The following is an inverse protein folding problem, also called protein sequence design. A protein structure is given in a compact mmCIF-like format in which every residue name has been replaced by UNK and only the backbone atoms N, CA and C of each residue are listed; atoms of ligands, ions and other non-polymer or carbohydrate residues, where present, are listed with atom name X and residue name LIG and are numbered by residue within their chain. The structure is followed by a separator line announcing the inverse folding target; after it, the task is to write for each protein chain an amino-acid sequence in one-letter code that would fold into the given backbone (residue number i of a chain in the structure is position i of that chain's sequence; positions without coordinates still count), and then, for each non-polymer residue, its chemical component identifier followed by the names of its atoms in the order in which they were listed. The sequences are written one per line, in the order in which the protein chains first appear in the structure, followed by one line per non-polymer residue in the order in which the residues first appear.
data_IF_551298070740
#
_entry.id   IF_551298070740
#
_cell.length_a   1.000
_cell.length_b   1.000
_cell.length_c   1.000
_cell.angle_alpha   90.00
_cell.angle_beta   90.00
_cell.angle_gamma   90.00
#
_symmetry.space_group_name_H-M   'P 1'
#
loop_
_entity.id
_entity.type
_entity.pdbx_description
1 polymer ?
#
# COMPACT_ATOMS: atom_id res chain seq x y z
N UNK A 1 8.87 -19.89 1.90
CA UNK A 1 8.02 -19.70 2.09
C UNK A 1 6.68 -18.41 0.99
N UNK A 2 5.77 -19.08 0.67
CA UNK A 2 5.06 -18.08 0.17
C UNK A 2 4.28 -17.18 1.07
N UNK A 3 4.94 -16.13 1.48
CA UNK A 3 4.57 -15.53 3.15
C UNK A 3 3.69 -14.36 2.41
N UNK A 4 2.34 -14.76 2.77
CA UNK A 4 1.17 -14.10 2.15
C UNK A 4 1.24 -13.02 3.49
N UNK A 5 1.50 -11.63 3.35
CA UNK A 5 1.47 -10.61 4.34
C UNK A 5 0.37 -9.64 4.22
N UNK A 6 -1.03 -9.97 4.63
CA UNK A 6 -2.15 -9.40 4.95
C UNK A 6 -1.60 -8.07 5.86
N UNK A 7 -2.22 -6.74 5.38
CA UNK A 7 -1.82 -5.35 6.21
C UNK A 7 -2.91 -4.60 5.81
N UNK A 8 -3.02 -4.44 7.24
CA UNK A 8 -4.05 -3.64 7.93
C UNK A 8 -3.74 -1.69 8.37
N UNK A 9 -4.00 -0.80 8.06
CA UNK A 9 -4.46 -0.05 6.70
C UNK A 9 -3.31 0.47 6.39
N UNK A 10 -2.77 0.87 4.85
CA UNK A 10 -1.97 1.62 4.11
C UNK A 10 -2.74 3.14 4.00
N UNK A 11 -1.78 4.15 3.17
CA UNK A 11 -1.63 5.38 2.96
C UNK A 11 -0.81 5.41 1.65
N UNK A 12 -1.63 5.46 0.61
CA UNK A 12 -1.05 5.86 -0.98
C UNK A 12 -0.50 7.47 -0.95
N UNK A 13 0.67 7.59 -0.40
CA UNK A 13 1.08 9.15 -0.39
C UNK A 13 2.04 9.24 -1.28
N UNK A 14 1.93 8.76 -2.77
CA UNK A 14 3.22 9.46 -3.90
C UNK A 14 2.60 8.93 -5.09
N UNK A 15 2.23 10.20 -5.76
CA UNK A 15 2.06 9.90 -7.40
C UNK A 15 3.40 11.00 -7.74
N UNK A 16 4.28 10.14 -8.54
CA UNK A 16 4.97 10.95 -9.59
C UNK A 16 4.71 11.90 -10.96
N UNK A 17 4.33 12.68 -10.96
CA UNK A 17 4.12 13.45 -11.88
C UNK A 17 4.90 13.58 -13.43
N UNK A 18 5.97 12.93 -13.03
CA UNK A 18 7.53 12.98 -14.24
C UNK A 18 8.07 11.64 -14.08
N UNK A 19 7.54 10.83 -13.50
CA UNK A 19 7.64 9.09 -13.68
C UNK A 19 6.36 8.61 -14.03
N UNK A 20 6.43 8.03 -15.10
CA UNK A 20 5.30 7.04 -15.39
C UNK A 20 5.14 5.86 -14.59
N UNK A 21 3.73 5.90 -14.08
CA UNK A 21 3.13 4.80 -13.06
C UNK A 21 3.73 4.19 -12.08
N UNK A 22 4.57 5.19 -11.24
CA UNK A 22 4.83 4.76 -10.26
C UNK A 22 4.34 5.79 -9.12
N UNK A 23 4.25 5.03 -8.05
CA UNK A 23 3.09 5.31 -6.37
C UNK A 23 4.54 4.83 -5.00
N UNK A 24 4.16 5.01 -4.37
CA UNK A 24 4.81 5.18 -3.14
C UNK A 24 3.30 4.97 -2.37
N UNK A 25 3.22 3.86 -0.95
CA UNK A 25 2.23 3.49 -0.41
C UNK A 25 3.17 3.01 0.72
N UNK A 26 2.65 3.80 1.81
CA UNK A 26 2.84 4.12 3.43
C UNK A 26 2.34 3.44 4.75
N UNK A 27 2.64 2.48 5.17
CA UNK A 27 2.25 1.88 6.22
C UNK A 27 2.69 2.54 8.02
N UNK A 28 1.40 2.85 8.61
CA UNK A 28 1.59 3.21 10.54
C UNK A 28 1.65 4.56 10.41
N UNK A 29 1.57 5.49 9.47
CA UNK A 29 1.66 6.59 9.93
C UNK A 29 0.63 7.70 10.26
N UNK A 30 -0.92 7.16 10.52
CA UNK A 30 -2.14 7.47 10.60
C UNK A 30 -3.01 6.38 11.68
N UNK A 31 -2.40 5.03 11.77
CA UNK A 31 -2.85 4.18 12.57
C UNK A 31 -1.82 3.24 13.54
N UNK A 32 -2.25 2.96 14.43
CA UNK A 32 -1.53 1.72 15.00
C UNK A 32 -1.15 0.72 14.18
N UNK A 33 0.15 0.65 13.61
CA UNK A 33 0.45 -0.70 13.30
C UNK A 33 0.57 -1.45 14.01
N UNK A 34 0.56 -2.89 14.02
CA UNK A 34 0.74 -4.20 15.18
C UNK A 34 2.28 -3.88 14.63
N UNK A 35 3.21 -4.18 15.44
CA UNK A 35 4.71 -4.35 15.35
C UNK A 35 5.08 -5.28 14.47
N UNK A 36 4.32 -6.70 14.75
CA UNK A 36 4.44 -7.77 13.81
C UNK A 36 4.28 -7.76 12.60
N UNK A 37 3.71 -6.98 11.86
CA UNK A 37 3.32 -6.30 10.34
C UNK A 37 4.13 -5.46 9.96
N UNK A 38 4.88 -4.92 10.64
CA UNK A 38 6.09 -4.06 10.48
C UNK A 38 7.26 -4.70 10.19
N UNK A 39 7.49 -5.32 10.80
CA UNK A 39 8.78 -6.71 11.12
C UNK A 39 8.70 -6.71 9.63
N UNK A 40 7.42 -7.75 9.22
CA UNK A 40 7.29 -8.40 8.44
C UNK A 40 7.62 -8.02 6.43
N UNK A 41 6.92 -6.76 6.82
CA UNK A 41 7.46 -5.88 6.09
C UNK A 41 8.74 -5.19 5.70
N UNK A 42 9.61 -4.98 7.07
CA UNK A 42 10.70 -4.70 6.58
C UNK A 42 11.41 -6.28 6.37
N UNK A 43 10.76 -7.15 6.73
CA UNK A 43 11.65 -8.31 5.81
C UNK A 43 11.69 -8.61 4.81
N UNK A 44 10.87 -8.17 3.71
CA UNK A 44 10.41 -8.08 2.24
C UNK A 44 11.76 -7.14 1.77
N UNK A 45 12.24 -6.17 2.52
CA UNK A 45 13.22 -5.61 2.03
C UNK A 45 14.70 -6.36 1.67
N UNK A 46 14.93 -7.69 2.29
CA UNK A 46 16.45 -8.30 1.82
C UNK A 46 15.38 -9.51 0.77
N UNK A 47 14.33 -9.77 0.49
CA UNK A 47 13.95 -10.79 -0.42
C UNK A 47 13.27 -9.80 -2.40
N UNK A 48 12.94 -8.56 -2.10
CA UNK A 48 12.44 -8.10 -3.19
C UNK A 48 13.92 -7.98 -4.57
N UNK A 49 14.79 -8.11 -3.66
CA UNK A 49 15.72 -8.49 -4.46
C UNK A 49 16.24 -9.51 -5.47
N UNK A 50 15.79 -10.68 -5.03
CA UNK A 50 15.72 -11.94 -5.58
C UNK A 50 14.16 -12.40 -5.90
N UNK A 51 13.12 -11.72 -5.48
CA UNK A 51 11.92 -12.22 -5.84
C UNK A 51 10.72 -11.22 -6.15
N UNK A 52 9.99 -11.73 -6.70
CA UNK A 52 9.03 -10.40 -7.24
C UNK A 52 7.73 -10.53 -6.15
N UNK A 53 7.31 -9.15 -5.85
CA UNK A 53 6.06 -9.68 -4.96
C UNK A 53 5.21 -8.34 -5.68
N UNK A 54 3.86 -8.56 -5.21
CA UNK A 54 3.27 -7.66 -5.51
C UNK A 54 2.04 -7.11 -4.34
N UNK A 55 1.88 -5.41 -4.34
CA UNK A 55 0.29 -5.08 -3.52
C UNK A 55 -0.57 -5.25 -4.27
N UNK A 56 -1.79 -5.71 -3.71
CA UNK A 56 -3.00 -5.37 -4.04
C UNK A 56 -3.74 -5.09 -3.12
N UNK A 57 -4.23 -3.31 -3.25
CA UNK A 57 -5.23 -2.59 -2.36
C UNK A 57 -6.29 -2.23 -2.75
N UNK A 58 -7.45 -2.12 -1.73
CA UNK A 58 -8.99 -1.70 -2.14
C UNK A 58 -8.75 0.31 -2.69
N UNK A 59 -9.06 0.83 -3.07
CA UNK A 59 -9.37 2.24 -3.16
C UNK A 59 -10.99 2.40 -3.43
N UNK A 60 -11.46 3.62 -2.56
CA UNK A 60 -12.44 4.03 -2.89
C UNK A 60 -13.02 4.79 -3.79
N UNK A 61 -13.65 4.72 -5.14
CA UNK A 61 -13.66 5.40 -5.91
C UNK A 61 -15.23 6.18 -6.28
N UNK A 62 -15.77 7.34 -5.09
CA UNK A 62 -16.82 7.50 -5.13
C UNK A 62 -18.16 6.43 -4.58
N UNK A 63 -18.77 5.90 -4.55
CA UNK A 63 -19.50 5.24 -3.70
C UNK A 63 -19.32 3.40 -3.81
N UNK A 64 -18.13 3.66 -4.93
CA UNK A 64 -17.60 1.42 -5.33
C UNK A 64 -16.45 1.54 -4.53
N UNK A 65 -16.25 0.40 -4.51
CA UNK A 65 -15.08 0.02 -4.05
C UNK A 65 -14.41 -0.54 -5.59
N UNK A 66 -13.01 -0.39 -5.99
CA UNK A 66 -12.13 -0.75 -6.66
C UNK A 66 -10.95 -1.15 -6.32
N UNK A 67 -10.11 -1.90 -6.94
CA UNK A 67 -8.68 -2.81 -6.60
C UNK A 67 -8.17 -2.43 -7.59
N UNK A 68 -6.50 -2.23 -6.95
CA UNK A 68 -5.16 -1.67 -7.61
C UNK A 68 -3.96 -2.58 -7.72
N UNK A 69 -3.36 -3.17 -8.38
CA UNK A 69 -2.19 -3.70 -8.16
C UNK A 69 -1.06 -3.04 -8.13
N UNK A 70 -0.26 -3.06 -7.40
CA UNK A 70 1.17 -2.81 -7.42
C UNK A 70 2.69 -3.81 -7.64
N UNK A 71 3.93 -3.71 -8.59
CA UNK A 71 4.87 -4.51 -8.24
C UNK A 71 5.75 -3.47 -7.59
N UNK A 72 6.29 -4.19 -6.74
CA UNK A 72 7.20 -3.68 -5.12
C UNK A 72 8.50 -3.39 -6.18
N UNK A 73 9.15 -2.17 -6.01
CA UNK A 73 10.29 -2.21 -6.49
C UNK A 73 11.06 -1.38 -5.56
N UNK A 74 10.50 -0.96 -4.32
CA UNK A 74 11.60 -0.99 -3.31
C UNK A 74 10.89 -0.69 -1.69
N UNK A 75 11.70 -1.05 -0.56
CA UNK A 75 10.90 -0.60 0.35
C UNK A 75 12.02 0.34 1.29
N UNK A 76 11.34 1.10 2.23
CA UNK A 76 12.04 2.40 3.07
C UNK A 76 11.57 2.20 4.27
N UNK A 77 12.41 2.21 5.16
CA UNK A 77 12.22 2.32 6.60
C UNK A 77 12.34 3.92 7.09
N UNK A 78 11.37 4.08 7.84
CA UNK A 78 11.48 5.70 8.44
C UNK A 78 10.82 5.87 10.03
N UNK A 79 11.89 7.00 10.58
CA UNK A 79 10.90 7.10 12.14
C UNK A 79 10.14 8.31 11.75
N UNK A 80 8.90 8.00 12.47
CA UNK A 80 8.00 9.37 12.74
C UNK A 80 8.45 10.25 13.70
N UNK A 81 9.08 11.07 13.16
CA UNK A 81 9.13 12.36 13.84
C UNK A 81 8.36 12.92 15.08
N UNK A 82 7.08 12.58 15.35
CA UNK A 82 5.95 13.04 16.46
C UNK A 82 6.09 11.43 17.65
N UNK A 83 6.47 10.60 17.64
CA UNK A 83 6.71 9.39 18.24
C UNK A 83 7.70 8.77 17.89
N UNK A 84 9.12 9.27 19.07
CA UNK A 84 10.18 8.53 18.64
C UNK A 84 10.65 6.79 19.10
N UNK A 85 9.32 6.14 19.12
CA UNK A 85 9.38 5.00 19.22
C UNK A 85 8.38 4.17 18.09
N UNK A 86 7.75 4.99 17.25
CA UNK A 86 6.97 4.37 16.06
C UNK A 86 7.55 4.12 14.46
N UNK A 87 8.19 2.89 14.22
CA UNK A 87 8.66 3.25 12.57
C UNK A 87 7.61 2.76 11.63
N UNK A 88 7.46 3.63 10.84
CA UNK A 88 6.84 3.23 9.65
C UNK A 88 7.71 3.09 8.32
N UNK A 89 7.14 2.37 7.84
CA UNK A 89 7.08 1.62 6.38
C UNK A 89 6.65 2.31 4.83
N UNK A 90 7.68 2.69 4.18
CA UNK A 90 6.86 2.77 2.39
C UNK A 90 7.28 1.77 1.39
N UNK A 91 6.19 1.70 0.57
CA UNK A 91 6.73 0.65 -0.76
C UNK A 91 6.71 1.52 -1.86
N UNK A 92 7.48 1.44 -2.67
CA UNK A 92 7.50 2.13 -4.26
C UNK A 92 6.95 0.83 -4.76
N UNK A 93 6.26 1.21 -5.66
CA UNK A 93 5.42 0.25 -6.65
C UNK A 93 5.38 1.24 -7.91
N UNK A 94 5.68 -0.17 -8.93
CA UNK A 94 5.02 0.04 -10.49
C UNK A 94 3.55 -0.41 -10.47
N UNK A 95 3.09 0.21 -11.21
CA UNK A 95 1.53 0.30 -11.33
C UNK A 95 1.14 -0.05 -12.94
N UNK A 96 0.56 -0.28 -13.66
CA UNK A 96 -0.43 -0.63 -14.96
C UNK A 96 -0.60 1.13 -15.15
N UNK A 97 -0.81 1.69 -16.27
CA UNK A 97 -1.23 3.04 -16.94
C UNK A 97 -2.89 2.84 -16.53
N UNK A 98 -3.40 1.96 -16.47
CA UNK A 98 -4.76 2.14 -15.97
C UNK A 98 -5.12 2.11 -14.67
N UNK A 99 -4.43 1.49 -13.90
CA UNK A 99 -4.71 1.41 -12.29
C UNK A 99 -4.17 2.71 -11.92
N UNK A 100 -2.89 3.85 -12.40
CA UNK A 100 -2.54 4.47 -12.08
C UNK A 100 -3.57 5.91 -12.34
N UNK A 101 -3.78 5.44 -13.77
CA UNK A 101 -4.89 6.89 -14.20
C UNK A 101 -6.23 7.04 -13.03
N UNK A 102 -6.47 5.52 -12.22
CA UNK A 102 -7.59 5.15 -11.51
C UNK A 102 -7.23 6.38 -9.97
N UNK A 103 -5.51 5.90 -9.93
CA UNK A 103 -4.77 7.09 -8.57
C UNK A 103 -4.91 8.16 -8.72
N UNK A 104 -4.91 8.77 -9.77
CA UNK A 104 -4.24 10.37 -9.92
C UNK A 104 -5.89 10.81 -10.41
N UNK A 105 -6.53 10.04 -10.74
CA UNK A 105 -8.12 10.49 -10.83
C UNK A 105 -8.38 10.96 -9.28
N UNK A 106 -8.16 10.18 -8.49
CA UNK A 106 -8.43 9.90 -6.90
C UNK A 106 -7.76 11.57 -6.57
N UNK A 107 -6.49 11.86 -6.71
CA UNK A 107 -5.52 12.75 -6.17
C UNK A 107 -6.03 14.04 -6.43
N UNK A 108 -6.85 14.29 -8.07
CA UNK A 108 -7.14 15.16 -8.52
C UNK A 108 -8.53 15.63 -7.71
N UNK A 109 -9.46 14.95 -7.52
CA UNK A 109 -10.58 15.12 -6.38
C UNK A 109 -10.30 14.62 -4.91
N UNK A 110 -9.45 14.69 -4.36
CA UNK A 110 -9.53 14.19 -3.21
C UNK A 110 -9.59 16.18 -2.10
N UNK A 111 -10.20 16.33 -1.65
CA UNK A 111 -10.50 17.33 -0.64
C UNK A 111 -9.57 17.62 0.36
N UNK A 112 -8.66 16.78 0.26
CA UNK A 112 -7.51 16.60 1.83
C UNK A 112 -6.09 16.66 0.28
N UNK A 113 -5.79 17.57 0.29
CA UNK A 113 -4.79 17.68 -1.08
C UNK A 113 -3.65 18.18 -0.28
N UNK A 114 -2.32 17.75 -0.08
CA UNK A 114 -1.54 18.11 1.02
C UNK A 114 0.15 17.02 0.70
N UNK A 115 1.51 18.29 1.26
CA UNK A 115 2.57 18.57 1.07
C UNK A 115 3.17 17.51 0.73
N UNK A 116 4.61 17.73 0.36
CA UNK A 116 5.83 16.83 0.11
C UNK A 116 6.92 15.78 0.72
N UNK A 117 7.02 15.01 0.50
CA UNK A 117 8.22 14.17 1.46
C UNK A 117 8.57 13.70 0.84
N UNK A 118 10.25 13.35 1.20
CA UNK A 118 11.39 12.91 0.81
C UNK A 118 11.30 11.29 0.82
N UNK A 119 11.46 10.86 0.01
CA UNK A 119 11.49 9.07 -0.05
C UNK A 119 11.72 8.21 -1.10
N UNK A 120 12.53 7.32 -1.40
CA UNK A 120 13.05 6.63 -2.15
C UNK A 120 14.47 7.86 -2.83
N UNK A 121 14.93 8.79 -2.03
CA UNK A 121 15.88 9.76 -2.70
C UNK A 121 14.70 10.74 -3.75
N UNK A 122 13.66 10.94 -3.65
CA UNK A 122 13.14 12.02 -4.15
C UNK A 122 12.38 12.17 -3.51
N UNK A 123 11.13 13.62 -3.71
CA UNK A 123 10.07 14.14 -3.23
C UNK A 123 9.09 14.10 -3.72
N UNK A 124 8.42 13.75 -2.84
CA UNK A 124 6.88 12.98 -3.43
C UNK A 124 5.18 13.87 -3.11
N UNK A 125 4.50 14.10 -4.45
CA UNK A 125 3.27 14.69 -3.59
C UNK A 125 2.68 13.73 -2.99
N UNK A 126 1.84 14.09 -1.96
CA UNK A 126 1.03 13.11 -1.17
C UNK A 126 -0.48 13.81 -1.41
N UNK A 127 -1.23 12.80 -1.27
CA UNK A 127 -2.74 12.61 -1.03
C UNK A 127 -2.31 11.55 -0.03
N UNK A 128 -3.49 12.00 1.36
CA UNK A 128 -4.01 11.19 2.39
C UNK A 128 -5.19 10.68 1.85
N UNK A 129 -4.85 8.99 1.24
CA UNK A 129 -6.18 8.47 1.06
C UNK A 129 -6.11 7.35 2.13
N UNK A 130 -7.21 8.09 3.30
CA UNK A 130 -8.17 7.37 4.54
C UNK A 130 -8.17 5.54 3.99
N UNK A 131 -7.96 4.61 4.91
CA UNK A 131 -7.97 4.02 5.15
C UNK A 131 -8.37 2.39 4.01
N UNK A 132 -7.04 2.37 3.32
CA UNK A 132 -7.21 0.89 2.68
C UNK A 132 -6.55 -0.19 2.98
N UNK A 133 -7.36 -1.61 2.97
CA UNK A 133 -6.73 -2.77 3.15
C UNK A 133 -5.87 -3.27 2.22
N UNK A 134 -4.89 -3.76 2.18
CA UNK A 134 -4.30 -3.75 1.45
C UNK A 134 -3.17 -5.75 1.81
N UNK A 135 -2.88 -6.09 0.58
CA UNK A 135 -2.31 -7.92 0.83
C UNK A 135 -1.06 -7.85 -0.22
N UNK A 136 0.15 -7.81 0.53
CA UNK A 136 0.94 -8.25 -0.36
C UNK A 136 1.46 -9.92 -0.84
N UNK A 137 1.74 -10.35 -2.24
CA UNK A 137 1.26 -11.60 -2.58
C UNK A 137 2.96 -11.51 -2.93
N UNK A 138 3.68 -12.44 -2.93
CA UNK A 138 4.86 -13.01 -3.47
C UNK A 138 4.24 -13.40 -5.05
N UNK A 139 5.08 -13.77 -6.28
CA UNK A 139 4.73 -13.99 -7.15
C UNK A 139 5.58 -14.97 -7.47
N UNK A 140 5.05 -16.60 -7.90
CA UNK A 140 5.62 -17.67 -8.31
C UNK A 140 5.47 -17.74 -9.74
N UNK A 141 4.40 -18.40 -10.12
CA UNK A 141 3.83 -18.62 -11.55
C UNK A 141 2.46 -17.95 -12.22
N UNK A 142 1.91 -17.02 -10.99
CA UNK A 142 1.11 -16.66 -11.17
C UNK A 142 0.91 -15.23 -12.26
N UNK A 143 0.00 -14.90 -13.35
CA UNK A 143 0.27 -14.01 -13.97
C UNK A 143 -0.24 -12.68 -13.08
N UNK A 144 0.01 -11.52 -12.86
CA UNK A 144 -0.29 -10.22 -12.15
C UNK A 144 -2.36 -10.11 -11.85
N UNK A 145 -2.88 -10.76 -13.20
CA UNK A 145 -4.35 -11.01 -13.18
C UNK A 145 -4.99 -12.04 -12.04
N UNK A 146 -4.11 -13.47 -11.81
CA UNK A 146 -4.20 -14.20 -11.15
C UNK A 146 -3.94 -13.54 -9.63
N UNK A 147 -2.97 -13.28 -9.60
CA UNK A 147 -2.67 -12.36 -8.25
C UNK A 147 -3.36 -10.91 -7.59
N UNK A 148 -3.84 -10.37 -8.66
CA UNK A 148 -5.10 -9.50 -8.44
C UNK A 148 -6.27 -10.40 -7.88
N UNK A 149 -6.82 -11.21 -8.55
CA UNK A 149 -7.91 -12.11 -8.10
C UNK A 149 -7.65 -12.88 -6.70
N UNK A 150 -6.60 -13.07 -6.70
CA UNK A 150 -6.36 -14.08 -5.24
C UNK A 150 -6.24 -12.83 -3.96
N UNK A 151 -5.65 -11.79 -4.42
CA UNK A 151 -5.59 -10.51 -3.63
C UNK A 151 -6.91 -10.35 -3.38
N UNK A 152 -7.71 -9.89 -4.29
CA UNK A 152 -9.30 -9.20 -4.09
C UNK A 152 -10.14 -10.51 -3.27
N UNK A 153 -9.85 -11.67 -3.31
CA UNK A 153 -10.62 -12.80 -2.66
C UNK A 153 -10.36 -12.25 -1.32
N UNK A 154 -8.86 -12.28 -0.88
CA UNK A 154 -8.43 -12.34 0.57
C UNK A 154 -8.80 -11.24 1.33
N UNK A 155 -8.91 -10.15 0.18
CA UNK A 155 -9.41 -8.90 1.01
C UNK A 155 -11.24 -8.86 1.58
N UNK A 156 -11.73 -9.39 0.61
CA UNK A 156 -13.02 -9.55 0.61
C UNK A 156 -13.35 -10.67 1.80
N UNK A 157 -12.45 -11.78 2.13
CA UNK A 157 -13.16 -12.82 2.99
C UNK A 157 -11.96 -11.93 4.52
N UNK A 158 -11.52 -11.14 4.25
CA UNK A 158 -11.22 -10.45 5.51
C UNK A 158 -12.09 -9.22 6.21
N UNK A 159 -12.64 -8.62 4.87
CA UNK A 159 -13.55 -7.85 5.75
C UNK A 159 -14.58 -8.63 6.11
N UNK A 160 -15.03 -9.78 5.82
CA UNK A 160 -16.22 -10.94 6.56
C UNK A 160 -16.06 -10.75 7.37
N UNK A 161 -14.62 -11.23 7.93
CA UNK A 161 -14.15 -12.02 9.36
C UNK A 161 -13.50 -10.83 10.35
N UNK A 162 -13.28 -9.62 9.97
CA UNK A 162 -12.44 -8.45 10.78
C UNK A 162 -12.96 -7.15 10.92
N UNK A 163 -14.62 -7.31 10.36
CA UNK A 163 -15.62 -5.75 10.41
C UNK A 163 -15.96 -6.05 12.12
N UNK A 164 -16.30 -7.12 12.47
CA UNK A 164 -16.71 -6.76 13.67
C UNK A 164 -15.63 -6.22 14.76
N UNK A 165 -13.92 -7.02 14.26
CA UNK A 165 -12.93 -6.37 15.52
C UNK A 165 -12.57 -4.94 15.23
N UNK A 166 -12.43 -4.85 13.64
CA UNK A 166 -12.07 -3.20 13.53
C UNK A 166 -12.89 -2.02 13.79
N UNK A 167 -14.65 -2.48 14.18
CA UNK A 167 -15.01 -1.29 14.39
C UNK A 167 -15.02 -1.24 16.07
N UNK A 168 -14.28 -2.17 17.23
CA UNK A 168 -13.99 -1.70 18.23
C UNK A 168 -13.10 -1.17 18.61
N UNK A 169 -12.14 -0.88 17.31
CA UNK A 169 -10.87 0.07 17.51
C UNK A 169 -11.47 1.72 16.37
N UNK A 170 -12.27 1.67 16.09
CA UNK A 170 -12.76 2.74 15.74
C UNK A 170 -13.34 3.87 16.25
#
# INVERSE_FOLDING_TARGET
MKELLITTPAEVVGISKNEENIAIVRFGHLFKFPKRYFKSIKQLESFIENDTYYIIFEVKLKKKIDFIIGKIEGVETYYLYRENSTNAVSLLISISEEDFSKLYWIYNHSLYKASTIPRFGRSWKTMEIWNFNGVILKQTNETPEDLKNMGVGLLTMFRRILEPEMCEIW
#
